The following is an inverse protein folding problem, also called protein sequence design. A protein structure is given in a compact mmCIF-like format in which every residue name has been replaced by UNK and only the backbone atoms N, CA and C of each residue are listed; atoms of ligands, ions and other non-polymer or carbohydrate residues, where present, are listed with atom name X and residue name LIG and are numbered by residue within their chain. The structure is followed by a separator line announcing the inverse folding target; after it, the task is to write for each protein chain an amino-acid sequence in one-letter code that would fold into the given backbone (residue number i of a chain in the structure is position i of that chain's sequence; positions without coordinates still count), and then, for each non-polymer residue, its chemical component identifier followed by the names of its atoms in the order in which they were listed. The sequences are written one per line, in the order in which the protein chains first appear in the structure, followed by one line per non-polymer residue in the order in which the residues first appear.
data_IF_711159433510
#
_entry.id   IF_711159433510
#
_cell.length_a   1.000
_cell.length_b   1.000
_cell.length_c   1.000
_cell.angle_alpha   90.00
_cell.angle_beta   90.00
_cell.angle_gamma   90.00
#
_symmetry.space_group_name_H-M   'P 1'
#
loop_
_entity.id
_entity.type
_entity.pdbx_description
1 polymer ?
#
# COMPACT_ATOMS: atom_id res chain seq x y z
N UNK A 1 8.13 13.53 18.07
CA UNK A 1 8.41 13.50 16.51
C UNK A 1 8.67 12.30 16.39
N UNK A 2 7.83 12.47 14.99
CA UNK A 2 7.26 10.73 14.41
C UNK A 2 8.62 10.78 13.37
N UNK A 3 9.21 9.19 13.56
CA UNK A 3 10.68 9.55 12.93
C UNK A 3 10.26 8.95 11.26
N UNK A 4 11.02 9.60 10.30
CA UNK A 4 10.87 9.77 9.11
C UNK A 4 11.22 8.19 8.90
N UNK A 5 10.56 7.29 8.77
CA UNK A 5 11.45 6.20 8.10
C UNK A 5 11.38 6.02 7.04
N UNK A 6 12.64 6.54 5.85
CA UNK A 6 13.26 5.84 5.01
C UNK A 6 12.37 4.62 4.74
N UNK A 7 11.59 4.17 3.21
CA UNK A 7 11.08 2.99 3.28
C UNK A 7 9.76 3.51 3.92
N UNK A 8 8.82 4.27 4.40
CA UNK A 8 7.25 4.60 4.39
C UNK A 8 6.85 3.83 3.74
N UNK A 9 5.07 3.77 3.30
CA UNK A 9 4.29 3.66 2.65
C UNK A 9 4.41 4.72 1.92
N UNK A 10 4.02 5.76 2.69
CA UNK A 10 4.20 7.17 1.94
C UNK A 10 4.99 7.91 1.05
N UNK A 11 6.57 7.58 1.44
CA UNK A 11 7.73 7.74 0.60
C UNK A 11 7.90 6.62 -0.21
N UNK A 12 7.39 5.29 -0.61
CA UNK A 12 7.63 4.78 -1.90
C UNK A 12 6.60 5.37 -2.47
N UNK A 13 4.87 5.60 -2.02
CA UNK A 13 4.38 6.09 -3.20
C UNK A 13 4.43 7.42 -3.51
N UNK A 14 4.98 8.20 -2.90
CA UNK A 14 5.90 9.58 -3.22
C UNK A 14 6.87 9.10 -4.53
N UNK A 15 7.77 8.02 -4.30
CA UNK A 15 8.96 7.78 -4.95
C UNK A 15 7.86 7.39 -6.53
N UNK A 16 6.42 7.07 -6.12
CA UNK A 16 5.86 6.12 -7.39
C UNK A 16 5.64 7.57 -8.54
N UNK A 17 4.79 8.13 -7.81
CA UNK A 17 4.10 9.70 -8.32
C UNK A 17 5.44 10.27 -9.28
N UNK A 18 6.70 10.21 -8.36
CA UNK A 18 7.98 11.11 -8.99
C UNK A 18 8.47 10.34 -10.49
N UNK A 19 8.50 8.80 -9.87
CA UNK A 19 8.71 7.93 -11.50
C UNK A 19 7.59 8.11 -12.77
N UNK A 20 6.63 8.37 -12.70
CA UNK A 20 5.49 8.56 -13.35
C UNK A 20 5.63 9.61 -13.92
N UNK A 21 5.79 11.05 -13.36
CA UNK A 21 6.12 12.33 -13.75
C UNK A 21 7.64 12.15 -14.52
N UNK A 22 8.81 11.51 -14.60
CA UNK A 22 9.94 11.34 -15.29
C UNK A 22 9.17 10.11 -16.53
N UNK A 23 8.23 9.52 -16.68
CA UNK A 23 8.52 8.54 -17.76
C UNK A 23 7.47 9.33 -18.49
N UNK A 24 6.60 10.55 -17.99
CA UNK A 24 6.00 11.43 -18.62
C UNK A 24 6.65 12.00 -19.24
N UNK A 25 8.31 12.38 -19.87
CA UNK A 25 9.03 13.52 -19.83
C UNK A 25 9.76 12.93 -21.50
N UNK A 26 8.99 13.42 -22.10
CA UNK A 26 9.39 13.36 -24.04
C UNK A 26 10.97 13.25 -23.92
N UNK A 27 11.55 13.90 -23.29
CA UNK A 27 13.25 13.76 -23.38
C UNK A 27 13.96 12.84 -22.80
N UNK A 28 13.35 11.97 -22.21
CA UNK A 28 13.61 10.88 -21.36
C UNK A 28 14.78 9.80 -22.11
N UNK A 29 15.70 9.51 -21.77
CA UNK A 29 16.55 8.29 -22.49
C UNK A 29 15.95 6.98 -22.48
N UNK A 30 15.85 6.18 -23.36
CA UNK A 30 15.56 4.75 -23.52
C UNK A 30 15.79 3.98 -21.98
N UNK A 31 17.34 3.73 -22.24
CA UNK A 31 18.01 3.11 -20.64
C UNK A 31 16.93 3.57 -19.38
N UNK A 32 17.48 4.66 -19.46
CA UNK A 32 17.00 5.36 -17.84
C UNK A 32 15.05 5.11 -18.21
N UNK A 33 14.56 5.41 -19.02
CA UNK A 33 12.54 4.89 -19.06
C UNK A 33 12.73 3.36 -18.77
N UNK A 34 13.83 3.01 -19.38
CA UNK A 34 13.33 0.75 -18.76
C UNK A 34 14.03 1.54 -16.93
N UNK A 35 15.33 1.87 -16.47
CA UNK A 35 15.45 1.40 -15.16
C UNK A 35 14.04 2.33 -14.10
N UNK A 36 13.84 3.00 -14.43
CA UNK A 36 12.57 3.77 -13.91
C UNK A 36 11.17 2.64 -13.57
N UNK A 37 10.89 2.03 -15.15
CA UNK A 37 10.07 1.34 -15.10
C UNK A 37 10.24 0.29 -14.34
N UNK A 38 11.34 -0.06 -13.92
CA UNK A 38 11.88 -1.21 -13.23
C UNK A 38 11.37 -1.12 -12.28
N UNK A 39 12.49 0.07 -11.41
CA UNK A 39 11.91 0.07 -9.71
C UNK A 39 10.68 0.50 -9.48
N UNK A 40 9.75 1.21 -10.88
CA UNK A 40 8.23 1.86 -10.20
C UNK A 40 7.73 0.28 -10.24
N UNK A 41 8.05 -0.97 -10.92
CA UNK A 41 7.37 -2.42 -10.61
C UNK A 41 7.51 -2.77 -8.80
N UNK A 42 9.09 -2.63 -8.94
CA UNK A 42 9.47 -2.65 -7.41
C UNK A 42 8.56 -2.35 -6.28
N UNK A 43 8.46 -0.95 -6.49
CA UNK A 43 8.27 -0.18 -5.23
C UNK A 43 6.23 -0.41 -5.28
N UNK A 44 5.77 -0.76 -6.22
CA UNK A 44 3.99 -0.87 -6.98
C UNK A 44 3.99 -2.76 -5.94
N UNK A 45 4.42 -3.61 -6.28
CA UNK A 45 4.62 -4.69 -5.59
C UNK A 45 4.57 -4.52 -3.71
N UNK A 46 5.63 -3.97 -3.73
CA UNK A 46 5.84 -3.69 -2.23
C UNK A 46 4.66 -2.87 -1.67
N UNK A 47 4.06 -1.63 -2.20
CA UNK A 47 3.33 -1.00 -1.97
C UNK A 47 2.24 -2.01 -1.69
N UNK A 48 1.56 -2.69 -2.55
CA UNK A 48 0.58 -3.66 -3.12
C UNK A 48 0.29 -4.59 -1.30
N UNK A 49 1.65 -5.44 -1.22
CA UNK A 49 1.95 -6.19 0.00
C UNK A 49 1.69 -5.40 1.46
N UNK A 50 2.17 -4.24 1.15
CA UNK A 50 1.99 -3.86 2.46
C UNK A 50 0.57 -3.01 2.95
N UNK A 51 -0.59 -2.81 1.69
CA UNK A 51 -1.86 -2.68 2.09
C UNK A 51 -2.49 -3.66 2.31
N UNK A 52 -1.96 -4.99 1.61
CA UNK A 52 -2.78 -6.48 1.98
C UNK A 52 -2.61 -6.74 3.81
N UNK A 53 -1.58 -6.45 4.00
CA UNK A 53 -1.32 -6.92 5.24
C UNK A 53 -2.09 -5.84 6.42
N UNK A 54 -2.06 -4.83 5.84
CA UNK A 54 -3.43 -3.86 6.71
C UNK A 54 -4.71 -3.79 6.62
N UNK A 55 -4.87 -4.00 5.89
CA UNK A 55 -6.23 -5.46 4.81
C UNK A 55 -6.63 -6.58 6.13
N UNK A 56 -5.81 -7.20 6.00
CA UNK A 56 -5.93 -8.29 7.21
C UNK A 56 -5.79 -8.27 8.86
N UNK A 57 -4.82 -7.17 8.91
CA UNK A 57 -4.78 -6.89 10.57
C UNK A 57 -6.44 -5.56 10.56
N UNK A 58 -7.24 -4.77 9.60
CA UNK A 58 -8.32 -3.77 9.97
C UNK A 58 -9.32 -5.19 10.14
N UNK A 59 -9.30 -6.38 9.45
CA UNK A 59 -10.18 -7.46 9.41
C UNK A 59 -10.36 -8.11 10.25
N UNK A 60 -9.36 -8.51 10.85
CA UNK A 60 -9.05 -9.28 11.93
C UNK A 60 -9.49 -8.36 13.64
N UNK A 61 -8.96 -7.03 13.44
CA UNK A 61 -9.62 -6.18 14.55
C UNK A 61 -11.27 -6.06 14.94
N UNK A 62 -11.41 -6.06 13.39
CA UNK A 62 -13.13 -5.82 13.28
C UNK A 62 -14.11 -7.21 13.53
N UNK A 63 -13.34 -8.13 13.36
CA UNK A 63 -14.21 -9.59 13.76
C UNK A 63 -13.90 -9.54 15.55
N UNK A 64 -12.62 -8.83 16.03
CA UNK A 64 -12.44 -9.16 17.73
C UNK A 64 -13.50 -8.14 18.34
N UNK A 65 -14.04 -6.97 17.36
CA UNK A 65 -14.95 -6.05 17.98
C UNK A 65 -16.30 -6.69 17.74
N UNK A 66 -16.49 -7.53 16.72
CA UNK A 66 -18.02 -7.97 16.57
C UNK A 66 -17.85 -9.41 17.54
N UNK A 67 -17.01 -9.93 17.76
CA UNK A 67 -17.08 -11.16 18.67
C UNK A 67 -17.47 -10.55 20.64
N UNK A 68 -17.21 -9.43 20.54
CA UNK A 68 -17.04 -8.52 22.62
C UNK A 68 -18.39 -7.97 22.10
N UNK A 69 -19.71 -7.84 21.20
CA UNK A 69 -20.39 -7.17 21.39
C UNK A 69 -21.51 -8.38 21.22
N UNK A 70 -22.52 -8.85 22.26
CA UNK A 70 -23.60 -9.68 22.53
C UNK A 70 -23.98 -10.85 21.48
N UNK A 71 -24.58 -11.61 22.35
CA UNK A 71 -25.32 -12.70 21.07
C UNK A 71 -26.44 -12.32 20.38
N UNK A 72 -26.50 -12.42 19.09
CA UNK A 72 -27.59 -12.17 18.24
C UNK A 72 -28.41 -13.31 18.51
N UNK A 73 -29.69 -13.17 19.22
CA UNK A 73 -30.60 -13.89 19.47
C UNK A 73 -30.89 -14.89 18.04
N UNK A 74 -30.74 -15.45 17.88
CA UNK A 74 -31.57 -16.73 17.03
C UNK A 74 -32.14 -17.23 17.81
N UNK A 75 -33.53 -16.74 18.90
CA UNK A 75 -34.36 -17.38 18.65
C UNK A 75 -35.53 -16.55 18.34
N UNK A 76 -35.59 -17.49 17.53
CA UNK A 76 -37.32 -17.74 16.76
C UNK A 76 -37.77 -18.03 15.96
N UNK A 77 -38.20 -18.98 16.49
CA UNK A 77 -39.10 -20.39 15.95
C UNK A 77 -38.72 -21.28 14.36
#
# INVERSE_FOLDING_TARGET
MKKKSEGSFEDMLRRLEEISGMLDNESIGLDEAISLYEEGIELSKTCYSKLKEAEVKVTALRKSLEMDGEPSDDIEE
#
